data_IF_137942968478
#
_entry.id   IF_137942968478
#
_cell.length_a   1.000
_cell.length_b   1.000
_cell.length_c   1.000
_cell.angle_alpha   90.00
_cell.angle_beta   90.00
_cell.angle_gamma   90.00
#
_symmetry.space_group_name_H-M   'P 1'
#
loop_
_entity.id
_entity.type
_entity.pdbx_description
1 polymer ?
#
# COMPACT_ATOMS: atom_id res chain seq x y z
N UNK A 1 25.29 46.66 19.41
CA UNK A 1 23.87 46.60 19.44
C UNK A 1 23.79 45.35 17.76
N UNK A 2 23.67 44.49 18.17
CA UNK A 2 23.41 43.40 16.98
C UNK A 2 22.51 42.13 17.39
N UNK A 3 21.25 41.51 17.19
CA UNK A 3 20.73 40.76 18.11
C UNK A 3 21.41 39.28 17.39
N UNK A 4 21.82 38.12 18.40
CA UNK A 4 22.27 36.82 18.53
C UNK A 4 20.96 36.29 18.34
N UNK A 5 20.09 36.10 16.64
CA UNK A 5 19.16 35.35 16.64
C UNK A 5 19.56 33.69 16.61
N UNK A 6 19.36 33.08 18.68
CA UNK A 6 19.65 31.59 18.78
C UNK A 6 18.65 30.97 17.71
N UNK A 7 19.00 30.46 16.66
CA UNK A 7 17.99 29.36 15.77
C UNK A 7 18.31 28.46 16.74
N UNK A 8 16.90 27.98 17.45
CA UNK A 8 17.13 26.55 18.16
C UNK A 8 16.39 25.51 16.82
N UNK A 9 17.22 25.26 16.28
CA UNK A 9 16.81 23.87 15.15
C UNK A 9 16.75 23.07 16.03
N UNK A 10 14.73 22.50 15.95
CA UNK A 10 14.32 21.93 16.97
C UNK A 10 15.03 20.43 15.99
N UNK A 11 15.66 20.00 15.94
CA UNK A 11 15.96 18.79 15.56
C UNK A 11 15.04 17.66 15.84
N UNK A 12 14.03 17.60 15.31
CA UNK A 12 12.72 16.26 15.11
C UNK A 12 14.00 15.06 14.29
N UNK A 13 14.47 14.32 15.40
CA UNK A 13 14.86 12.79 15.07
C UNK A 13 13.80 11.98 14.52
N UNK A 14 13.03 12.17 13.24
CA UNK A 14 12.65 10.92 12.73
C UNK A 14 13.25 10.14 13.24
N UNK A 15 13.68 9.27 14.27
CA UNK A 15 13.91 7.94 14.39
C UNK A 15 13.58 7.01 13.27
N UNK A 16 14.46 6.94 12.40
CA UNK A 16 14.33 5.89 11.31
C UNK A 16 14.53 4.71 12.15
N UNK A 17 13.72 4.11 12.75
CA UNK A 17 13.47 2.86 13.38
C UNK A 17 13.76 1.75 11.98
N UNK A 18 14.94 1.49 12.07
CA UNK A 18 15.54 0.80 10.69
C UNK A 18 15.11 -0.62 11.39
N UNK A 19 13.61 -0.95 11.25
CA UNK A 19 13.58 -2.30 11.43
C UNK A 19 13.84 -2.89 10.28
N UNK A 20 14.91 -3.88 10.62
CA UNK A 20 15.49 -5.04 9.82
C UNK A 20 14.71 -6.36 10.35
N UNK A 21 13.04 -6.04 9.88
CA UNK A 21 12.17 -7.08 10.10
C UNK A 21 12.69 -7.85 9.24
N UNK A 22 13.26 -9.43 9.75
CA UNK A 22 13.52 -10.45 8.99
C UNK A 22 12.43 -11.14 8.70
N UNK A 23 12.24 -11.05 7.47
CA UNK A 23 11.58 -11.59 6.20
C UNK A 23 11.68 -13.11 6.64
N UNK A 24 10.41 -13.60 7.19
CA UNK A 24 10.46 -15.05 6.83
C UNK A 24 9.16 -15.76 5.65
N UNK A 25 9.98 -16.52 4.85
CA UNK A 25 8.78 -17.20 3.78
C UNK A 25 7.91 -18.34 4.91
N UNK A 26 6.73 -18.03 4.05
CA UNK A 26 5.80 -18.81 4.43
C UNK A 26 4.66 -18.91 2.81
N UNK A 27 4.24 -20.75 3.10
CA UNK A 27 2.90 -20.49 2.15
C UNK A 27 1.72 -21.18 2.82
N UNK A 28 0.54 -21.02 1.77
CA UNK A 28 -0.89 -21.56 2.37
C UNK A 28 -1.14 -23.04 1.33
N UNK A 29 -1.54 -23.96 1.92
CA UNK A 29 -1.41 -25.02 1.38
C UNK A 29 -3.66 -25.28 1.25
N UNK A 30 -3.90 -26.09 0.82
CA UNK A 30 -4.91 -26.58 0.31
C UNK A 30 -5.47 -28.10 -0.02
N UNK A 31 -6.05 -29.04 0.76
CA UNK A 31 -6.11 -30.52 1.03
C UNK A 31 -4.95 -31.13 1.22
N UNK A 32 -5.19 -32.12 0.74
CA UNK A 32 -4.03 -33.64 1.46
C UNK A 32 -2.17 -33.06 1.32
N UNK A 33 -1.62 -33.08 1.85
CA UNK A 33 -0.36 -33.20 1.76
C UNK A 33 0.52 -34.12 2.28
N UNK A 34 1.47 -34.60 1.44
CA UNK A 34 2.10 -36.29 2.57
C UNK A 34 3.68 -35.52 3.00
N UNK A 35 4.18 -35.89 4.08
CA UNK A 35 5.13 -35.52 4.83
C UNK A 35 6.62 -35.37 3.98
N UNK A 36 6.59 -35.78 2.70
CA UNK A 36 7.92 -35.59 1.77
C UNK A 36 7.64 -34.34 1.02
N UNK A 37 6.37 -33.96 1.16
CA UNK A 37 5.94 -32.48 0.44
C UNK A 37 6.12 -31.20 1.24
N UNK A 38 5.81 -31.92 2.81
CA UNK A 38 6.18 -30.86 3.67
C UNK A 38 7.43 -30.52 4.61
N UNK A 39 8.28 -31.93 4.19
CA UNK A 39 9.75 -32.18 4.19
C UNK A 39 10.29 -31.13 2.92
N UNK A 40 10.02 -31.03 1.88
CA UNK A 40 9.82 -30.18 0.77
C UNK A 40 10.09 -28.78 1.05
N UNK A 41 8.96 -28.18 1.33
CA UNK A 41 8.51 -26.86 1.98
C UNK A 41 9.48 -26.18 2.69
N UNK A 42 10.33 -26.94 4.12
CA UNK A 42 10.88 -26.93 5.15
C UNK A 42 12.18 -27.04 3.92
N UNK A 43 13.21 -27.77 3.16
CA UNK A 43 14.00 -27.88 2.80
C UNK A 43 14.04 -26.30 1.60
N UNK A 44 13.14 -26.10 0.93
CA UNK A 44 12.92 -25.16 0.11
C UNK A 44 13.33 -23.47 1.14
N UNK A 45 13.36 -23.54 2.05
CA UNK A 45 13.74 -22.16 3.22
C UNK A 45 12.35 -21.71 3.62
N UNK A 46 11.16 -22.40 3.79
CA UNK A 46 10.25 -22.17 4.28
C UNK A 46 10.19 -22.58 5.66
N UNK A 47 9.60 -21.23 6.63
CA UNK A 47 9.68 -21.42 8.24
C UNK A 47 7.96 -21.90 8.58
N UNK A 48 7.18 -21.80 7.87
CA UNK A 48 5.46 -21.45 8.45
C UNK A 48 4.71 -21.79 7.24
N UNK A 49 3.63 -23.09 7.58
CA UNK A 49 2.73 -23.22 6.68
C UNK A 49 1.45 -22.51 7.08
N UNK A 50 0.39 -21.52 6.28
CA UNK A 50 -0.99 -21.44 6.68
C UNK A 50 -1.99 -22.93 5.94
N UNK A 51 -3.04 -23.62 6.76
CA UNK A 51 -3.52 -24.68 6.16
C UNK A 51 -4.93 -24.40 6.29
N UNK A 52 -5.90 -24.96 5.81
CA UNK A 52 -7.32 -24.52 5.77
C UNK A 52 -7.86 -25.69 6.64
N UNK A 53 -8.66 -25.09 7.50
CA UNK A 53 -9.34 -26.27 8.34
C UNK A 53 -10.95 -26.07 8.29
N UNK A 54 -11.40 -25.27 7.50
CA UNK A 54 -12.87 -25.08 7.32
C UNK A 54 -12.62 -24.59 5.80
N UNK A 55 -13.95 -25.50 4.90
CA UNK A 55 -14.02 -25.18 3.61
C UNK A 55 -15.60 -24.59 3.01
N UNK A 56 -16.00 -23.63 2.22
CA UNK A 56 -16.95 -23.31 1.39
C UNK A 56 -17.43 -24.38 1.19
N UNK A 57 -16.96 -25.47 0.53
CA UNK A 57 -17.59 -26.82 0.44
C UNK A 57 -19.37 -27.40 0.86
N UNK A 58 -20.27 -27.76 0.36
CA UNK A 58 -21.55 -28.25 0.68
C UNK A 58 -22.09 -27.19 1.51
N UNK A 59 -21.79 -25.82 1.97
CA UNK A 59 -22.58 -24.80 2.71
C UNK A 59 -21.66 -24.56 3.43
N UNK A 60 -20.09 -24.82 3.88
CA UNK A 60 -19.21 -24.53 4.89
C UNK A 60 -19.37 -26.03 5.54
N UNK A 61 -18.76 -26.49 5.29
CA UNK A 61 -17.85 -27.87 6.09
C UNK A 61 -16.51 -27.97 6.63
N UNK A 62 -16.12 -28.41 7.46
CA UNK A 62 -14.90 -28.60 8.19
C UNK A 62 -13.85 -29.30 7.36
N UNK A 63 -12.52 -28.93 6.96
CA UNK A 63 -11.44 -29.40 6.08
C UNK A 63 -11.13 -30.35 6.85
N UNK A 64 -11.16 -31.97 6.25
CA UNK A 64 -10.45 -33.23 7.08
C UNK A 64 -8.84 -33.46 6.87
N UNK A 65 -8.46 -32.75 5.98
CA UNK A 65 -6.90 -32.57 6.00
C UNK A 65 -6.37 -31.79 7.18
N UNK A 66 -6.90 -30.25 7.43
CA UNK A 66 -6.33 -29.44 8.14
C UNK A 66 -5.76 -29.89 9.37
N UNK A 67 -6.28 -30.42 10.15
CA UNK A 67 -5.29 -31.31 11.51
C UNK A 67 -4.30 -32.28 11.23
N UNK A 68 -4.93 -32.50 10.42
CA UNK A 68 -3.36 -34.01 9.55
C UNK A 68 -2.43 -33.37 9.16
N UNK A 69 -2.14 -31.78 8.13
CA UNK A 69 -1.63 -31.17 7.41
C UNK A 69 -0.82 -30.47 8.76
N UNK A 70 -1.12 -30.14 9.89
CA UNK A 70 -0.66 -29.49 11.32
C UNK A 70 0.26 -30.49 11.35
N UNK A 71 -0.09 -31.25 12.08
CA UNK A 71 0.94 -32.48 12.60
C UNK A 71 1.70 -32.88 11.58
N UNK A 72 1.33 -33.17 10.67
CA UNK A 72 2.76 -33.70 9.63
C UNK A 72 3.38 -32.21 9.22
N UNK A 73 3.43 -31.01 9.30
CA UNK A 73 4.02 -29.58 8.86
C UNK A 73 4.99 -29.88 10.21
N UNK A 74 4.26 -29.96 11.69
CA UNK A 74 4.85 -29.82 12.51
C UNK A 74 6.41 -30.84 12.64
N UNK A 75 5.82 -32.24 12.57
CA UNK A 75 6.80 -33.13 12.55
C UNK A 75 7.65 -33.04 11.45
N UNK A 76 7.38 -32.19 10.26
CA UNK A 76 8.62 -31.69 9.34
C UNK A 76 9.43 -30.19 9.86
N UNK A 77 9.23 -29.39 11.21
CA UNK A 77 10.00 -28.48 11.48
C UNK A 77 9.30 -27.28 10.79
N UNK A 78 8.24 -27.21 10.17
CA UNK A 78 7.44 -26.25 10.30
C UNK A 78 6.31 -25.35 11.15
N UNK A 79 6.40 -24.01 11.64
CA UNK A 79 5.55 -23.90 11.91
C UNK A 79 3.77 -23.61 11.16
N UNK A 80 2.95 -23.75 11.89
CA UNK A 80 1.71 -24.01 11.57
C UNK A 80 0.54 -22.53 11.77
N UNK A 81 0.08 -22.06 10.96
CA UNK A 81 -0.93 -21.17 11.04
C UNK A 81 -2.52 -21.92 10.43
N UNK A 82 -3.43 -21.57 10.91
CA UNK A 82 -4.66 -21.92 9.95
C UNK A 82 -5.39 -20.92 9.84
N UNK A 83 -6.55 -21.14 8.88
CA UNK A 83 -7.39 -20.39 8.12
C UNK A 83 -8.42 -20.91 7.69
N UNK A 84 -9.99 -20.19 7.81
CA UNK A 84 -10.99 -20.60 7.35
C UNK A 84 -11.23 -19.99 6.16
N UNK A 85 -11.95 -20.87 4.77
CA UNK A 85 -12.16 -20.52 3.37
C UNK A 85 -14.20 -20.46 3.80
N UNK A 86 -14.34 -19.55 4.33
CA UNK A 86 -15.74 -19.26 4.74
C UNK A 86 -17.13 -19.71 3.81
N UNK A 87 -18.16 -19.98 4.40
CA UNK A 87 -19.61 -20.22 2.76
C UNK A 87 -20.60 -19.15 4.00
N UNK A 88 -20.28 -18.08 3.19
CA UNK A 88 -21.05 -16.83 4.02
C UNK A 88 -22.49 -16.36 3.35
N UNK A 89 -22.81 -17.27 1.86
CA UNK A 89 -24.08 -17.43 1.62
C UNK A 89 -24.95 -19.03 1.61
N UNK A 90 -24.05 -19.87 2.98
CA UNK A 90 -25.27 -20.62 3.25
C UNK A 90 -26.12 -20.28 4.36
N UNK A 91 -26.50 -20.98 4.78
CA UNK A 91 -27.67 -21.21 5.89
C UNK A 91 -26.89 -21.15 7.25
N UNK A 92 -25.62 -21.51 7.40
CA UNK A 92 -24.42 -21.53 8.47
C UNK A 92 -24.16 -20.08 8.73
N UNK A 93 -24.68 -19.65 10.31
CA UNK A 93 -24.11 -18.31 10.59
C UNK A 93 -22.79 -18.13 11.04
N UNK A 94 -21.90 -16.86 10.97
CA UNK A 94 -20.32 -16.65 10.96
C UNK A 94 -20.12 -17.72 11.90
N UNK A 95 -20.31 -17.59 13.27
CA UNK A 95 -20.19 -18.12 14.35
C UNK A 95 -20.20 -19.64 14.81
N UNK A 96 -21.48 -20.40 13.58
CA UNK A 96 -21.90 -21.64 13.70
C UNK A 96 -20.59 -22.03 12.99
N UNK A 97 -19.75 -21.83 11.78
CA UNK A 97 -18.76 -21.72 10.66
C UNK A 97 -17.76 -21.99 11.63
N UNK A 98 -17.28 -21.14 12.71
CA UNK A 98 -16.28 -21.16 13.61
C UNK A 98 -16.24 -21.54 14.52
N UNK A 99 -17.50 -21.91 14.85
CA UNK A 99 -17.13 -23.28 16.43
C UNK A 99 -17.04 -24.54 15.52
N UNK A 100 -17.08 -25.06 14.58
CA UNK A 100 -17.24 -26.18 13.81
C UNK A 100 -15.75 -26.04 13.25
N UNK A 101 -14.77 -25.34 12.81
CA UNK A 101 -13.38 -25.17 12.87
C UNK A 101 -13.11 -25.21 13.74
N UNK A 102 -13.08 -24.54 14.84
CA UNK A 102 -12.10 -24.54 16.29
C UNK A 102 -12.50 -26.30 16.90
N UNK A 103 -13.81 -26.64 16.84
CA UNK A 103 -13.94 -27.85 17.39
C UNK A 103 -13.48 -29.13 16.84
N UNK A 104 -12.98 -29.11 16.03
CA UNK A 104 -11.78 -29.99 14.99
C UNK A 104 -10.46 -30.07 15.37
N UNK A 105 -10.18 -28.76 15.55
CA UNK A 105 -8.92 -28.62 15.97
C UNK A 105 -8.41 -28.95 17.40
N UNK A 106 -9.59 -28.70 18.30
CA UNK A 106 -9.91 -28.70 20.29
C UNK A 106 -9.95 -30.67 20.02
N UNK A 107 -10.68 -31.26 19.27
CA UNK A 107 -11.16 -32.59 19.20
C UNK A 107 -9.66 -33.69 18.61
N UNK A 108 -9.28 -32.81 17.92
CA UNK A 108 -7.35 -33.26 17.60
C UNK A 108 -6.26 -32.96 18.68
N UNK A 109 -6.69 -32.47 20.13
CA UNK A 109 -5.81 -31.58 20.94
C UNK A 109 -5.13 -30.85 20.23
N UNK A 110 -5.00 -29.99 19.61
CA UNK A 110 -4.03 -29.41 18.86
C UNK A 110 -4.84 -27.66 19.42
N UNK A 111 -3.98 -27.06 20.11
CA UNK A 111 -3.78 -25.70 20.42
C UNK A 111 -3.64 -24.53 19.64
N UNK A 112 -4.38 -23.83 18.98
CA UNK A 112 -4.67 -22.73 17.94
C UNK A 112 -4.13 -21.43 18.85
N UNK A 113 -3.49 -20.50 18.49
CA UNK A 113 -3.03 -19.22 18.24
C UNK A 113 -3.64 -18.59 17.67
N UNK A 114 -4.03 -18.82 16.79
CA UNK A 114 -4.27 -17.19 15.60
C UNK A 114 -5.72 -18.50 14.51
N UNK A 115 -6.76 -18.18 14.45
CA UNK A 115 -7.56 -18.25 12.99
C UNK A 115 -7.26 -17.07 12.01
N UNK A 116 -7.25 -17.31 10.79
CA UNK A 116 -7.49 -16.33 9.66
C UNK A 116 -8.95 -16.74 9.06
N UNK A 117 -9.36 -15.44 8.57
CA UNK A 117 -10.77 -15.27 7.83
C UNK A 117 -10.55 -15.03 6.14
N UNK A 118 -10.31 -15.82 5.41
CA UNK A 118 -10.53 -15.74 4.08
C UNK A 118 -11.74 -15.04 3.73
N UNK A 119 -11.23 -14.05 3.59
CA UNK A 119 -12.38 -12.42 2.57
C UNK A 119 -11.91 -12.08 1.43
N UNK A 120 -12.52 -13.01 0.57
CA UNK A 120 -11.68 -13.30 -0.84
C UNK A 120 -13.13 -13.45 -1.47
N UNK A 121 -12.63 -13.55 -2.98
CA UNK A 121 -13.62 -13.78 -3.88
C UNK A 121 -15.24 -13.40 -4.18
N UNK A 122 -15.03 -12.25 -4.21
CA UNK A 122 -16.20 -11.44 -4.17
C UNK A 122 -17.88 -12.02 -4.24
N UNK A 123 -17.32 -13.00 -5.83
CA UNK A 123 -19.02 -13.78 -6.08
C UNK A 123 -19.22 -14.59 -5.18
N UNK A 124 -18.70 -15.39 -4.26
CA UNK A 124 -18.76 -16.14 -2.88
C UNK A 124 -19.16 -15.22 -1.44
N UNK A 125 -19.66 -14.08 -1.41
CA UNK A 125 -19.97 -13.18 -0.73
C UNK A 125 -21.46 -12.71 -1.03
N UNK A 126 -22.53 -12.37 0.10
CA UNK A 126 -23.46 -11.58 -0.32
C UNK A 126 -23.28 -10.06 -1.06
N UNK A 127 -24.05 -9.98 -1.91
CA UNK A 127 -24.40 -8.68 -2.46
C UNK A 127 -24.51 -7.64 -1.27
N UNK A 128 -25.39 -8.00 -0.13
CA UNK A 128 -25.48 -7.27 0.95
C UNK A 128 -24.17 -6.79 1.74
N UNK A 129 -23.80 -5.67 1.74
CA UNK A 129 -22.57 -5.53 2.61
C UNK A 129 -23.03 -5.77 3.99
N UNK A 130 -23.73 -5.41 4.65
CA UNK A 130 -24.05 -5.23 5.79
C UNK A 130 -24.17 -6.75 6.34
N UNK A 131 -25.16 -7.87 5.61
CA UNK A 131 -24.76 -9.14 6.54
C UNK A 131 -23.34 -9.42 6.13
N UNK A 132 -22.13 -9.22 5.17
CA UNK A 132 -21.21 -10.03 4.61
C UNK A 132 -20.33 -9.25 6.01
N UNK A 133 -20.35 -8.02 6.58
CA UNK A 133 -19.97 -7.42 8.23
C UNK A 133 -20.78 -8.12 9.40
N UNK A 134 -21.76 -8.50 9.41
CA UNK A 134 -22.34 -9.00 10.86
C UNK A 134 -21.86 -10.50 10.74
N UNK A 135 -21.26 -11.24 9.36
CA UNK A 135 -20.85 -12.66 9.30
C UNK A 135 -19.54 -12.32 9.81
N UNK A 136 -18.84 -11.71 9.02
CA UNK A 136 -17.47 -11.29 10.22
C UNK A 136 -17.50 -11.47 11.39
N UNK A 137 -18.10 -10.14 12.09
CA UNK A 137 -18.32 -10.32 13.47
C UNK A 137 -18.83 -10.75 14.03
N UNK A 138 -19.64 -12.03 13.85
CA UNK A 138 -20.10 -12.89 14.49
C UNK A 138 -18.96 -14.02 14.70
N UNK A 139 -17.85 -14.06 13.51
CA UNK A 139 -16.70 -15.01 13.85
C UNK A 139 -15.80 -14.59 14.75
N UNK A 140 -15.29 -13.18 14.27
CA UNK A 140 -14.67 -12.24 15.65
C UNK A 140 -14.72 -12.73 16.95
N UNK A 141 -16.63 -12.12 17.24
CA UNK A 141 -16.81 -12.39 18.72
C UNK A 141 -16.46 -13.71 19.11
N UNK A 142 -16.54 -14.72 18.41
CA UNK A 142 -16.57 -16.05 18.62
C UNK A 142 -15.48 -16.59 18.79
N UNK A 143 -14.46 -15.65 17.99
CA UNK A 143 -12.88 -15.85 18.36
C UNK A 143 -12.13 -15.49 19.42
N UNK A 144 -12.91 -14.44 19.59
CA UNK A 144 -12.62 -13.78 21.11
C UNK A 144 -13.17 -14.53 22.59
N UNK A 145 -14.11 -15.09 22.75
CA UNK A 145 -14.96 -15.69 23.31
C UNK A 145 -13.92 -17.35 23.49
N UNK A 146 -13.11 -17.64 22.64
CA UNK A 146 -12.08 -18.96 22.73
C UNK A 146 -10.83 -18.49 23.20
N UNK A 147 -10.38 -17.33 23.51
CA UNK A 147 -9.18 -16.37 23.19
C UNK A 147 -8.54 -16.64 22.31
N UNK A 148 -8.55 -16.80 20.73
CA UNK A 148 -7.43 -17.02 19.84
C UNK A 148 -8.17 -15.70 19.35
N UNK A 149 -6.97 -15.29 18.49
CA UNK A 149 -6.55 -13.99 17.73
C UNK A 149 -7.40 -14.63 16.80
N UNK A 150 -7.77 -13.17 15.68
CA UNK A 150 -8.69 -13.17 14.52
C UNK A 150 -7.79 -12.79 13.72
N UNK A 151 -7.78 -13.00 12.75
CA UNK A 151 -6.95 -12.17 11.85
C UNK A 151 -7.88 -12.40 10.30
N UNK A 152 -7.82 -11.62 9.14
CA UNK A 152 -8.15 -11.17 7.96
C UNK A 152 -7.03 -11.75 6.75
N UNK A 153 -7.26 -11.98 6.08
CA UNK A 153 -6.87 -12.39 4.80
C UNK A 153 -7.65 -11.71 3.75
N UNK A 154 -7.40 -10.72 2.99
CA UNK A 154 -8.06 -9.91 1.75
C UNK A 154 -6.95 -9.15 1.25
N UNK A 155 -7.37 -7.97 0.02
CA UNK A 155 -7.04 -7.58 -0.32
C UNK A 155 -7.72 -5.73 -0.52
N UNK A 156 -7.44 -4.76 -0.79
CA UNK A 156 -7.96 -4.02 -1.01
C UNK A 156 -9.30 -3.58 -1.58
N UNK A 157 -9.22 -4.95 -2.97
CA UNK A 157 -10.54 -4.99 -3.70
C UNK A 157 -11.57 -5.61 -3.33
N UNK A 158 -10.88 -6.79 -2.62
CA UNK A 158 -12.07 -7.93 -1.88
C UNK A 158 -13.27 -7.16 -0.55
N UNK A 159 -12.05 -6.48 0.10
CA UNK A 159 -12.82 -5.57 1.10
C UNK A 159 -13.89 -4.82 0.68
N UNK A 160 -13.18 -3.97 -0.39
CA UNK A 160 -14.20 -2.93 -0.68
C UNK A 160 -15.24 -3.69 -1.53
N UNK A 161 -15.49 -4.75 -2.40
CA UNK A 161 -16.68 -5.75 -2.85
C UNK A 161 -17.28 -6.17 -1.95
N UNK A 162 -16.81 -6.96 -0.90
CA UNK A 162 -17.34 -7.80 0.13
C UNK A 162 -17.75 -6.71 1.11
N UNK A 163 -17.40 -6.17 1.67
CA UNK A 163 -17.73 -5.10 3.14
C UNK A 163 -17.94 -3.66 3.27
N UNK A 164 -18.08 -3.28 1.31
CA UNK A 164 -18.20 -1.75 1.33
C UNK A 164 -16.72 -1.03 1.98
N UNK A 165 -15.77 -0.81 2.12
CA UNK A 165 -14.54 -0.77 2.97
C UNK A 165 -14.63 -0.55 4.07
N UNK A 166 -15.62 -1.04 4.70
CA UNK A 166 -16.14 -1.08 6.14
C UNK A 166 -14.72 -0.66 7.33
N UNK A 167 -14.82 0.40 8.22
CA UNK A 167 -13.90 0.42 9.36
C UNK A 167 -13.71 -0.09 10.95
N UNK A 168 -15.78 -0.90 10.96
CA UNK A 168 -15.76 -1.33 12.21
C UNK A 168 -15.00 -2.19 12.48
N UNK A 169 -13.84 -2.60 11.69
CA UNK A 169 -12.99 -3.86 12.77
C UNK A 169 -12.17 -3.37 13.61
N UNK A 170 -11.37 -1.84 12.49
CA UNK A 170 -10.18 -1.38 13.30
C UNK A 170 -10.26 -0.91 15.13
N UNK A 171 -11.33 -0.25 15.66
CA UNK A 171 -10.99 -1.06 17.08
C UNK A 171 -10.45 -2.53 17.07
N UNK A 172 -10.71 -3.40 16.88
CA UNK A 172 -10.18 -4.76 17.36
C UNK A 172 -9.15 -5.05 16.75
N UNK A 173 -7.95 -4.11 16.11
CA UNK A 173 -7.03 -4.22 16.32
C UNK A 173 -6.69 -5.33 15.00
N UNK A 174 -7.43 -6.19 14.14
CA UNK A 174 -6.80 -7.25 13.49
C UNK A 174 -5.69 -7.53 12.73
N UNK A 175 -4.82 -8.58 13.02
CA UNK A 175 -3.88 -8.28 11.79
C UNK A 175 -4.41 -9.06 10.84
N UNK A 176 -3.65 -8.08 9.47
CA UNK A 176 -3.99 -8.22 7.67
C UNK A 176 -2.69 -9.36 7.56
N UNK A 177 -3.06 -10.39 6.84
CA UNK A 177 -2.96 -11.22 5.84
C UNK A 177 -3.13 -10.68 4.61
N UNK A 178 -2.15 -9.77 4.30
CA UNK A 178 -2.66 -9.18 2.83
C UNK A 178 -1.62 -10.12 1.37
N UNK A 179 -2.71 -9.96 0.37
CA UNK A 179 -2.52 -10.46 -0.97
C UNK A 179 -2.61 -9.97 -2.30
N UNK A 180 -1.31 -9.68 -3.06
CA UNK A 180 -1.61 -9.23 -4.58
C UNK A 180 -1.06 -10.26 -5.40
N UNK A 181 -1.85 -10.60 -6.55
CA UNK A 181 -0.85 -11.08 -7.72
C UNK A 181 -1.80 -10.33 -8.94
N UNK A 182 -0.58 -10.39 -9.79
CA UNK A 182 -0.28 -9.80 -11.00
C UNK A 182 -0.75 -10.15 -12.46
N UNK A 183 -1.51 -11.38 -12.33
CA UNK A 183 -2.24 -12.61 -13.05
C UNK A 183 -2.63 -13.43 -12.39
N UNK A 184 -2.14 -14.62 -13.06
CA UNK A 184 -2.34 -15.98 -12.53
C UNK A 184 -1.05 -17.07 -12.86
N UNK A 185 -0.55 -17.64 -12.12
CA UNK A 185 0.28 -18.46 -11.52
C UNK A 185 1.14 -17.82 -11.01
N UNK A 186 2.65 -19.12 -10.50
CA UNK A 186 3.51 -18.56 -9.64
C UNK A 186 4.38 -17.55 -9.94
N UNK A 187 4.26 -17.13 -11.25
CA UNK A 187 4.85 -15.61 -12.08
C UNK A 187 4.60 -14.73 -11.73
N UNK A 188 3.06 -14.38 -11.03
CA UNK A 188 1.79 -13.47 -10.57
C UNK A 188 2.42 -12.76 -9.17
N UNK A 189 3.08 -13.87 -8.64
CA UNK A 189 3.18 -13.37 -7.31
C UNK A 189 3.95 -11.82 -7.00
N UNK A 190 3.27 -10.69 -6.07
CA UNK A 190 3.83 -9.09 -6.22
C UNK A 190 4.94 -9.54 -4.71
N UNK A 191 5.50 -8.57 -5.39
CA UNK A 191 7.05 -8.56 -4.39
C UNK A 191 7.15 -8.71 -2.66
N UNK A 192 8.05 -9.29 -1.94
CA UNK A 192 7.51 -9.22 -0.51
C UNK A 192 7.36 -8.22 0.24
N UNK A 193 7.69 -6.63 -0.27
CA UNK A 193 7.94 -5.46 0.64
C UNK A 193 6.97 -4.87 0.34
N UNK A 194 5.24 -5.18 -0.03
CA UNK A 194 3.94 -4.59 0.14
C UNK A 194 4.38 -3.21 -0.56
N UNK A 195 4.84 -3.18 -1.42
CA UNK A 195 4.92 -1.49 -2.36
C UNK A 195 3.85 -1.96 -3.09
N UNK A 196 2.65 -2.81 -3.53
CA UNK A 196 1.91 -2.80 -3.74
C UNK A 196 0.32 -2.65 -3.22
N UNK A 197 1.06 -2.49 -1.64
CA UNK A 197 -0.25 -2.49 -0.68
C UNK A 197 -1.33 -1.27 -0.92
N UNK A 198 -2.01 -1.08 -1.39
CA UNK A 198 -3.00 -0.03 -0.73
C UNK A 198 -3.67 0.22 -0.03
N UNK A 199 -3.94 1.48 0.55
CA UNK A 199 -4.53 1.74 2.07
C UNK A 199 -6.05 1.74 2.13
N UNK A 200 -6.85 0.70 2.59
CA UNK A 200 -8.22 0.98 2.58
C UNK A 200 -8.91 0.93 3.80
N UNK A 201 -9.74 2.08 4.36
CA UNK A 201 -10.46 2.11 5.36
C UNK A 201 -10.44 3.09 6.02
N UNK A 202 -9.22 4.06 5.87
CA UNK A 202 -9.00 5.32 6.12
C UNK A 202 -9.72 6.19 6.06
N UNK A 203 -10.57 6.75 5.16
CA UNK A 203 -11.59 7.49 4.73
C UNK A 203 -12.80 7.25 5.85
N UNK A 204 -13.01 6.22 6.39
CA UNK A 204 -14.06 6.06 7.39
C UNK A 204 -13.89 6.13 9.17
N UNK A 205 -12.47 6.08 8.94
CA UNK A 205 -11.76 6.97 10.30
C UNK A 205 -11.86 8.30 10.58
N UNK A 206 -11.87 9.30 9.59
CA UNK A 206 -11.76 10.98 9.81
C UNK A 206 -13.12 10.89 9.89
N UNK A 207 -14.01 9.99 9.45
CA UNK A 207 -15.95 10.66 9.59
C UNK A 207 -16.26 10.01 11.25
N UNK A 208 -15.78 8.74 11.30
CA UNK A 208 -16.24 8.38 12.71
C UNK A 208 -15.78 9.47 13.73
N UNK A 209 -14.25 10.04 13.67
CA UNK A 209 -13.86 11.31 14.32
C UNK A 209 -15.09 12.35 14.15
N UNK A 210 -15.04 13.11 13.30
CA UNK A 210 -15.73 14.23 12.75
C UNK A 210 -17.40 13.72 13.61
N UNK A 211 -17.99 12.52 13.98
CA UNK A 211 -19.46 12.61 14.39
C UNK A 211 -18.62 12.38 15.65
N UNK A 212 -18.07 11.64 16.34
CA UNK A 212 -17.32 11.33 17.39
C UNK A 212 -17.81 12.75 18.09
N UNK A 213 -16.96 13.77 17.59
CA UNK A 213 -16.20 15.06 17.76
C UNK A 213 -17.79 15.89 18.01
N UNK A 214 -18.90 15.88 17.07
CA UNK A 214 -19.83 16.42 16.79
C UNK A 214 -19.29 17.80 15.86
N UNK A 215 -18.40 17.58 14.78
CA UNK A 215 -18.14 18.56 13.93
C UNK A 215 -19.40 18.47 12.57
N UNK A 216 -20.04 19.37 12.83
CA UNK A 216 -21.08 19.63 11.79
C UNK A 216 -22.31 18.50 12.36
N UNK A 217 -23.29 18.36 12.83
CA UNK A 217 -23.98 17.79 13.39
C UNK A 217 -24.97 17.56 12.52
N UNK A 218 -25.40 18.47 12.05
CA UNK A 218 -26.61 18.60 11.26
C UNK A 218 -26.39 18.27 10.02
N UNK A 219 -25.51 17.44 9.39
CA UNK A 219 -25.43 17.43 7.93
C UNK A 219 -25.65 15.54 8.30
N UNK A 220 -25.83 15.32 6.82
CA UNK A 220 -26.02 14.08 6.44
C UNK A 220 -24.81 13.62 5.55
N UNK A 221 -23.77 12.96 6.12
CA UNK A 221 -22.66 12.57 5.06
C UNK A 221 -22.75 11.34 4.60
N UNK A 222 -22.78 11.56 2.96
CA UNK A 222 -22.43 10.10 2.14
C UNK A 222 -21.25 10.01 1.64
N UNK A 223 -21.02 8.98 1.27
CA UNK A 223 -19.37 8.82 0.57
C UNK A 223 -19.83 7.65 -0.50
N UNK A 224 -19.01 8.10 -1.89
CA UNK A 224 -18.89 7.12 -2.40
C UNK A 224 -17.95 7.14 -2.87
N UNK A 225 -16.88 5.88 -3.39
CA UNK A 225 -15.51 5.57 -3.65
C UNK A 225 -15.79 5.33 -4.91
N UNK A 226 -14.28 5.72 -5.48
CA UNK A 226 -14.21 5.51 -7.15
C UNK A 226 -12.43 5.12 -6.77
N UNK A 227 -12.10 3.89 -7.54
CA UNK A 227 -10.45 3.31 -7.66
C UNK A 227 -10.17 3.42 -9.08
N UNK A 228 -8.93 4.77 -9.54
CA UNK A 228 -8.92 5.01 -10.88
C UNK A 228 -7.77 4.22 -11.24
N UNK A 229 -6.98 3.29 -10.44
CA UNK A 229 -5.38 2.82 -10.39
C UNK A 229 -4.45 3.42 -10.84
N UNK A 230 -4.53 4.74 -10.35
CA UNK A 230 -3.92 5.58 -11.72
C UNK A 230 -3.82 5.94 -13.05
N UNK A 231 -4.95 5.25 -13.81
CA UNK A 231 -4.83 5.27 -14.76
C UNK A 231 -5.84 6.25 -15.25
N UNK A 232 -5.51 7.38 -16.18
CA UNK A 232 -6.21 8.68 -16.82
C UNK A 232 -7.32 8.48 -16.97
N UNK A 233 -7.53 7.75 -18.27
CA UNK A 233 -9.20 7.60 -18.83
C UNK A 233 -9.97 6.56 -17.71
N UNK A 234 -9.86 5.84 -16.75
CA UNK A 234 -10.73 5.51 -15.28
C UNK A 234 -10.31 6.68 -14.35
N UNK A 235 -9.66 7.52 -14.18
CA UNK A 235 -9.57 8.70 -13.40
C UNK A 235 -11.12 9.58 -13.59
N UNK A 236 -10.73 9.88 -15.21
CA UNK A 236 -11.94 10.54 -15.50
C UNK A 236 -12.99 10.34 -15.73
N UNK A 237 -13.08 8.88 -16.08
CA UNK A 237 -14.25 7.99 -16.02
C UNK A 237 -15.06 8.36 -14.62
N UNK A 238 -13.91 8.06 -13.47
CA UNK A 238 -14.35 7.99 -12.32
C UNK A 238 -14.94 9.26 -11.46
N UNK A 239 -14.56 10.67 -12.10
CA UNK A 239 -14.84 11.66 -11.37
C UNK A 239 -16.46 12.12 -12.12
N UNK A 240 -16.73 11.75 -12.95
CA UNK A 240 -18.05 11.52 -13.84
C UNK A 240 -18.73 11.11 -13.13
N UNK A 241 -18.62 9.74 -12.79
CA UNK A 241 -19.40 8.78 -11.78
C UNK A 241 -19.64 9.25 -10.79
N UNK A 242 -19.11 9.79 -10.14
CA UNK A 242 -18.56 10.01 -8.39
C UNK A 242 -19.82 11.12 -8.84
N UNK A 243 -19.75 12.59 -9.93
CA UNK A 243 -20.56 13.82 -10.14
C UNK A 243 -22.10 13.28 -10.00
N UNK A 244 -22.17 12.57 -11.58
CA UNK A 244 -23.35 12.26 -12.33
C UNK A 244 -24.39 11.33 -11.66
N UNK A 245 -24.04 10.13 -11.20
CA UNK A 245 -24.43 8.88 -10.44
C UNK A 245 -24.84 8.93 -8.76
N UNK A 246 -23.58 9.15 -8.12
CA UNK A 246 -23.80 9.74 -6.55
C UNK A 246 -23.82 11.04 -6.25
N UNK A 247 -23.77 12.33 -7.16
CA UNK A 247 -24.06 13.53 -7.11
C UNK A 247 -23.26 13.91 -6.05
N UNK A 248 -21.85 13.73 -6.00
CA UNK A 248 -20.44 14.23 -4.46
C UNK A 248 -20.59 15.60 -5.58
N UNK A 249 -20.80 16.28 -3.55
CA UNK A 249 -20.06 17.98 -3.24
C UNK A 249 -18.77 18.14 -3.74
N UNK A 250 -17.78 17.21 -3.21
CA UNK A 250 -16.54 17.41 -2.81
C UNK A 250 -16.11 15.61 -3.59
N UNK A 251 -14.80 15.85 -4.36
CA UNK A 251 -13.79 14.55 -4.68
C UNK A 251 -12.54 15.07 -3.74
N UNK A 252 -12.08 13.40 -2.70
CA UNK A 252 -10.78 13.40 -2.59
C UNK A 252 -10.23 12.37 -3.22
N UNK A 253 -9.07 12.90 -4.05
CA UNK A 253 -8.08 12.24 -4.62
C UNK A 253 -7.65 12.74 -5.90
N UNK A 254 -7.20 12.14 -7.09
CA UNK A 254 -6.19 11.00 -6.85
C UNK A 254 -5.31 11.46 -6.86
N UNK A 255 -4.55 10.01 -6.37
CA UNK A 255 -3.26 10.25 -5.37
C UNK A 255 -1.95 10.31 -7.13
N UNK A 256 -2.45 10.38 -7.66
CA UNK A 256 -1.12 10.41 -8.83
C UNK A 256 -1.07 11.85 -9.82
N UNK A 257 -0.04 12.36 -9.75
CA UNK A 257 0.09 13.38 -10.60
C UNK A 257 -0.68 13.68 -11.99
N UNK A 258 -0.80 12.94 -12.71
CA UNK A 258 -1.75 13.22 -13.75
C UNK A 258 -2.92 13.18 -13.60
N UNK A 259 -3.31 11.77 -12.62
CA UNK A 259 -4.74 11.54 -12.81
C UNK A 259 -5.33 12.44 -11.98
N UNK A 260 -4.56 12.82 -10.86
CA UNK A 260 -5.39 14.17 -10.29
C UNK A 260 -5.36 15.32 -11.30
N UNK A 261 -4.64 15.83 -11.89
CA UNK A 261 -4.82 16.81 -12.60
C UNK A 261 -6.17 16.58 -13.55
N UNK A 262 -6.10 15.20 -14.28
CA UNK A 262 -7.63 14.96 -14.79
C UNK A 262 -8.52 14.99 -14.23
N UNK A 263 -8.48 14.40 -12.96
CA UNK A 263 -9.61 14.41 -12.15
C UNK A 263 -10.29 16.11 -11.97
N UNK A 264 -9.30 16.89 -11.47
CA UNK A 264 -9.02 17.92 -11.39
C UNK A 264 -10.13 18.36 -12.49
N UNK A 265 -9.79 18.29 -13.70
CA UNK A 265 -9.96 19.04 -14.81
C UNK A 265 -11.42 18.80 -15.57
N UNK A 266 -11.73 17.56 -15.03
CA UNK A 266 -13.38 16.86 -15.32
C UNK A 266 -14.21 17.60 -14.03
N UNK A 267 -13.71 17.05 -13.40
CA UNK A 267 -14.55 18.12 -12.13
C UNK A 267 -15.22 19.17 -11.84
N UNK A 268 -14.21 20.59 -12.95
CA UNK A 268 -14.10 21.65 -13.15
C UNK A 268 -15.14 22.47 -13.89
N UNK A 269 -15.88 21.25 -14.70
CA UNK A 269 -16.81 21.66 -15.55
C UNK A 269 -17.88 21.35 -15.24
N UNK A 270 -18.53 20.84 -13.48
CA UNK A 270 -19.38 20.60 -12.69
C UNK A 270 -19.47 21.82 -11.45
N UNK A 271 -18.60 22.37 -11.41
CA UNK A 271 -18.07 23.09 -10.23
C UNK A 271 -17.61 21.92 -8.84
N UNK A 272 -17.10 21.12 -8.99
CA UNK A 272 -16.88 20.36 -7.86
C UNK A 272 -15.53 20.61 -7.67
N UNK A 273 -15.22 20.59 -6.31
CA UNK A 273 -13.73 21.02 -5.79
C UNK A 273 -13.34 19.62 -5.36
N UNK A 274 -11.66 19.76 -5.55
CA UNK A 274 -11.20 18.56 -5.26
C UNK A 274 -9.89 18.78 -4.46
N UNK A 275 -9.79 17.71 -3.49
CA UNK A 275 -9.03 17.49 -2.20
C UNK A 275 -7.79 16.50 -3.01
N UNK A 276 -6.70 16.92 -3.03
CA UNK A 276 -5.66 15.78 -3.99
C UNK A 276 -4.90 15.67 -2.58
N UNK A 277 -4.84 13.77 -2.40
CA UNK A 277 -3.44 13.57 -1.25
C UNK A 277 -2.69 12.71 -2.26
N UNK A 278 -1.31 11.94 -1.16
CA UNK A 278 -0.45 11.46 -2.15
C UNK A 278 0.76 12.05 -3.04
N UNK A 279 0.59 11.32 -3.63
CA UNK A 279 2.38 11.40 -4.69
C UNK A 279 2.17 12.99 -5.50
N UNK A 280 1.49 13.58 -5.27
CA UNK A 280 1.08 14.76 -5.89
C UNK A 280 1.41 16.02 -5.48
N UNK A 281 3.19 15.63 -5.99
CA UNK A 281 3.90 17.06 -5.78
C UNK A 281 4.12 18.37 -6.88
N UNK A 282 3.73 17.72 -8.53
CA UNK A 282 4.01 18.53 -9.35
C UNK A 282 3.66 19.93 -8.99
N UNK A 283 4.30 20.88 -9.85
CA UNK A 283 3.86 22.50 -9.46
C UNK A 283 3.26 22.57 -10.44
N UNK A 284 2.80 21.88 -11.52
CA UNK A 284 1.45 22.06 -11.96
C UNK A 284 0.38 21.91 -11.54
N UNK A 285 0.19 21.24 -10.38
CA UNK A 285 -1.15 21.41 -9.52
C UNK A 285 -1.44 22.91 -8.70
N UNK A 286 -0.61 23.98 -8.66
CA UNK A 286 -0.54 25.58 -8.21
C UNK A 286 -0.89 26.30 -9.78
N UNK A 287 -0.98 25.95 -10.84
CA UNK A 287 -1.77 26.72 -12.20
C UNK A 287 -3.37 26.91 -11.98
N UNK A 288 -3.79 27.91 -10.84
CA UNK A 288 -4.88 28.34 -10.61
C UNK A 288 -6.47 28.47 -11.83
N UNK A 289 -5.55 29.54 -12.81
CA UNK A 289 -5.92 29.64 -13.89
C UNK A 289 -6.57 28.03 -14.64
N UNK A 290 -5.50 27.38 -14.76
CA UNK A 290 -5.69 25.86 -15.22
C UNK A 290 -6.79 24.79 -14.14
N UNK A 291 -6.45 24.92 -12.85
CA UNK A 291 -7.72 24.05 -12.13
C UNK A 291 -7.61 24.94 -10.91
N UNK A 292 -8.69 25.78 -11.21
CA UNK A 292 -9.19 26.57 -9.91
C UNK A 292 -10.41 26.19 -8.71
N UNK A 293 -10.43 24.81 -9.00
CA UNK A 293 -11.03 23.87 -8.48
C UNK A 293 -10.41 22.87 -7.67
N UNK A 294 -8.93 23.07 -7.67
CA UNK A 294 -7.59 21.88 -6.91
C UNK A 294 -7.30 22.51 -5.35
N UNK A 295 -7.17 21.49 -4.39
CA UNK A 295 -6.72 21.61 -3.14
C UNK A 295 -5.71 20.73 -2.86
N UNK A 296 -4.25 21.30 -2.61
CA UNK A 296 -3.65 20.31 -2.35
C UNK A 296 -3.14 20.58 -0.52
N UNK A 297 -2.67 19.61 -0.03
CA UNK A 297 -2.15 19.83 1.07
C UNK A 297 -0.81 19.48 1.22
N UNK A 298 -0.14 18.64 -0.08
CA UNK A 298 0.96 18.20 -0.38
C UNK A 298 1.93 19.08 -0.43
N UNK A 299 3.41 18.99 -0.20
CA UNK A 299 4.41 20.25 -0.76
C UNK A 299 4.62 19.69 -2.38
N UNK A 300 5.01 21.10 -2.88
CA UNK A 300 5.49 20.59 -4.16
C UNK A 300 6.75 20.17 -4.29
N UNK A 301 7.29 19.57 -5.59
CA UNK A 301 9.07 19.83 -5.95
C UNK A 301 9.13 20.74 -6.15
N UNK A 302 8.46 21.73 -6.34
CA UNK A 302 9.26 23.38 -6.65
C UNK A 302 10.12 23.40 -4.86
N UNK A 303 9.40 23.76 -3.76
CA UNK A 303 9.78 24.12 -2.66
C UNK A 303 10.78 23.19 -2.23
N UNK A 304 10.99 21.35 -2.83
CA UNK A 304 12.19 20.48 -2.71
C UNK A 304 13.44 21.03 -3.74
N UNK A 305 13.01 21.69 -5.08
CA UNK A 305 14.08 22.62 -5.58
C UNK A 305 14.32 23.87 -4.94
N UNK A 306 13.83 24.85 -3.89
CA UNK A 306 13.79 25.64 -3.28
C UNK A 306 15.45 25.25 -2.19
N UNK A 307 14.66 24.64 -1.56
CA UNK A 307 15.41 24.11 -0.67
C UNK A 307 16.83 22.84 -1.26
N UNK A 308 16.74 22.51 -2.04
CA UNK A 308 17.83 21.87 -2.73
C UNK A 308 18.87 23.33 -2.94
N UNK A 309 19.19 23.99 -3.30
CA UNK A 309 19.49 25.29 -3.61
C UNK A 309 20.20 25.67 -2.67
N UNK A 310 19.14 25.70 -1.67
CA UNK A 310 19.77 26.43 -0.41
C UNK A 310 20.38 25.11 0.40
N UNK A 311 20.25 24.09 0.18
CA UNK A 311 21.20 23.27 1.25
C UNK A 311 22.13 22.56 0.32
N UNK A 312 22.32 22.68 -1.03
CA UNK A 312 23.32 21.94 -2.10
C UNK A 312 24.17 21.06 -1.26
N UNK A 313 24.07 19.58 -1.03
CA UNK A 313 24.08 18.10 -0.80
C UNK A 313 23.35 17.76 -0.50
N UNK A 314 22.15 17.26 -1.42
CA UNK A 314 21.22 15.70 -0.96
C UNK A 314 20.50 15.33 -2.27
N UNK A 315 20.82 14.07 -2.69
CA UNK A 315 20.24 12.96 -3.25
C UNK A 315 18.61 12.85 -2.97
N UNK A 316 17.94 12.92 -4.49
CA UNK A 316 16.49 12.83 -4.03
C UNK A 316 15.94 12.06 -4.80
N UNK A 317 14.81 11.10 -4.27
CA UNK A 317 14.21 9.75 -5.12
C UNK A 317 12.79 10.18 -5.58
N UNK A 318 12.41 9.12 -6.24
CA UNK A 318 11.58 8.82 -7.12
C UNK A 318 10.09 10.29 -7.44
N UNK A 319 10.42 11.09 -8.08
CA UNK A 319 9.73 11.57 -9.43
C UNK A 319 10.14 12.57 -10.48
N UNK A 320 11.69 11.54 -10.74
CA UNK A 320 12.52 11.98 -11.54
C UNK A 320 12.26 13.16 -12.49
N UNK A 321 11.51 13.44 -13.35
CA UNK A 321 11.12 13.94 -14.56
C UNK A 321 10.02 14.94 -14.16
N UNK A 322 9.29 15.13 -13.36
CA UNK A 322 8.62 16.05 -12.94
C UNK A 322 9.51 16.74 -11.56
N UNK A 323 10.55 15.90 -10.51
CA UNK A 323 11.62 17.14 -9.75
C UNK A 323 12.49 17.52 -11.23
N UNK A 324 13.00 17.63 -11.75
CA UNK A 324 13.86 17.54 -13.03
C UNK A 324 13.04 19.30 -13.63
N UNK A 325 12.10 19.26 -14.37
CA UNK A 325 10.89 19.94 -14.82
C UNK A 325 10.78 21.63 -13.31
N UNK A 326 10.43 21.08 -12.41
CA UNK A 326 10.12 21.92 -11.58
C UNK A 326 11.61 22.51 -11.31
N UNK A 327 12.84 21.86 -10.72
CA UNK A 327 14.08 22.41 -10.61
C UNK A 327 14.61 23.56 -11.52
N UNK A 328 14.36 22.91 -12.95
CA UNK A 328 14.78 24.06 -13.98
C UNK A 328 13.85 25.27 -13.43
N UNK A 329 12.90 25.02 -13.66
CA UNK A 329 11.89 26.28 -13.03
C UNK A 329 12.60 27.26 -12.06
N UNK A 330 12.82 26.50 -10.90
CA UNK A 330 13.33 26.94 -9.59
C UNK A 330 14.45 27.87 -10.15
N UNK A 331 15.40 27.34 -10.98
CA UNK A 331 16.60 28.11 -11.21
C UNK A 331 16.62 29.08 -11.90
N UNK A 332 15.63 28.86 -13.12
CA UNK A 332 14.90 30.59 -13.91
C UNK A 332 14.59 31.54 -12.76
N UNK A 333 13.80 30.93 -12.21
CA UNK A 333 12.97 31.79 -11.22
C UNK A 333 13.23 32.57 -10.38
N UNK A 334 14.82 31.90 -9.97
CA UNK A 334 15.61 32.44 -8.44
C UNK A 334 16.70 33.27 -8.80
N UNK A 335 16.90 33.45 -10.42
CA UNK A 335 18.21 34.01 -11.29
C UNK A 335 19.50 33.68 -10.61
N UNK A 336 19.56 32.23 -10.17
CA UNK A 336 21.05 31.47 -9.12
C UNK A 336 21.92 31.50 -10.32
N UNK A 337 22.85 31.62 -9.45
CA UNK A 337 24.30 31.33 -10.11
C UNK A 337 24.45 29.93 -9.90
N UNK A 338 23.76 29.47 -10.33
CA UNK A 338 23.67 27.65 -10.11
C UNK A 338 22.78 27.56 -11.80
N UNK A 339 23.24 27.03 -12.64
CA UNK A 339 23.01 26.39 -13.91
C UNK A 339 23.10 24.88 -14.24
N UNK A 340 22.16 24.28 -15.00
CA UNK A 340 22.26 22.84 -14.99
C UNK A 340 23.16 22.65 -16.20
N UNK A 341 24.55 22.25 -16.17
CA UNK A 341 25.38 22.06 -17.05
C UNK A 341 25.29 20.69 -17.91
N UNK A 342 24.73 20.20 -17.63
CA UNK A 342 23.88 18.84 -18.29
C UNK A 342 23.16 17.86 -17.37
N UNK A 343 21.96 17.55 -18.15
CA UNK A 343 21.23 16.39 -17.88
C UNK A 343 21.29 15.26 -18.40
N UNK A 344 21.05 14.20 -17.87
CA UNK A 344 20.68 12.84 -18.70
C UNK A 344 19.25 11.94 -18.13
N UNK A 345 19.05 11.04 -18.94
CA UNK A 345 18.18 10.29 -18.52
C UNK A 345 18.29 9.01 -19.08
N UNK A 346 18.21 7.91 -18.35
CA UNK A 346 18.72 6.92 -18.39
C UNK A 346 17.80 5.98 -18.90
N UNK A 347 18.15 4.62 -19.68
CA UNK A 347 17.44 3.84 -20.31
C UNK A 347 16.55 3.25 -19.14
N UNK A 348 15.32 2.47 -19.61
CA UNK A 348 14.78 1.85 -18.63
C UNK A 348 15.63 0.55 -17.42
N UNK A 349 16.18 0.11 -17.81
CA UNK A 349 17.33 -0.20 -17.31
C UNK A 349 18.90 -0.46 -17.16
N UNK A 350 18.94 0.69 -16.87
CA UNK A 350 20.25 1.44 -16.61
C UNK A 350 21.85 0.27 -16.70
N UNK A 351 22.79 0.19 -17.48
CA UNK A 351 24.18 -0.45 -17.22
C UNK A 351 25.03 0.05 -16.55
N UNK A 352 25.95 -0.39 -16.13
CA UNK A 352 27.39 -0.19 -15.66
C UNK A 352 28.09 1.44 -16.52
N UNK A 353 28.18 0.57 -18.04
CA UNK A 353 28.34 1.30 -18.72
C UNK A 353 27.84 2.18 -19.35
N UNK A 354 26.26 2.51 -19.02
CA UNK A 354 25.54 3.35 -19.38
C UNK A 354 26.04 4.72 -18.25
N UNK A 355 25.66 4.44 -17.15
CA UNK A 355 26.38 5.30 -15.89
C UNK A 355 27.80 5.66 -16.31
N UNK A 356 28.90 4.67 -16.33
CA UNK A 356 29.86 5.33 -16.68
C UNK A 356 29.96 6.53 -17.44
N UNK A 357 29.49 6.24 -19.07
CA UNK A 357 29.53 7.38 -20.20
C UNK A 357 28.97 8.66 -19.34
N UNK A 358 27.85 8.41 -18.70
CA UNK A 358 27.17 9.79 -18.39
C UNK A 358 28.51 10.53 -17.56
N UNK A 359 28.99 9.54 -16.59
CA UNK A 359 30.27 10.45 -15.55
C UNK A 359 31.52 10.24 -15.98
N UNK A 360 31.57 10.17 -17.03
CA UNK A 360 32.99 10.62 -18.30
C UNK A 360 32.73 11.68 -18.57
N UNK A 361 31.44 11.83 -18.70
CA UNK A 361 31.43 13.24 -19.67
C UNK A 361 30.81 14.71 -18.82
N UNK A 362 30.75 14.24 -17.30
CA UNK A 362 30.37 15.44 -16.23
C UNK A 362 31.58 15.57 -15.35
N UNK A 363 32.74 14.62 -15.27
CA UNK A 363 33.54 14.43 -14.77
C UNK A 363 34.88 15.77 -14.58
N UNK A 364 34.82 16.41 -15.55
CA UNK A 364 35.55 17.76 -15.99
C UNK A 364 34.67 18.57 -15.82
N UNK A 365 33.53 18.50 -15.28
CA UNK A 365 32.61 20.28 -15.52
C UNK A 365 31.87 20.39 -13.97
N UNK A 366 31.49 19.46 -13.36
CA UNK A 366 30.73 19.39 -12.27
C UNK A 366 31.02 18.79 -10.95
N UNK A 367 30.99 18.81 -9.91
CA UNK A 367 31.05 17.60 -8.45
C UNK A 367 30.03 17.62 -7.72
N UNK A 368 28.89 18.45 -8.25
CA UNK A 368 27.66 18.53 -7.50
C UNK A 368 27.03 17.30 -8.58
N UNK A 369 26.24 16.42 -7.72
CA UNK A 369 25.02 15.40 -9.18
C UNK A 369 23.95 15.44 -8.24
N UNK A 370 23.02 16.00 -8.66
CA UNK A 370 21.82 15.65 -8.32
C UNK A 370 21.23 14.34 -9.33
N UNK A 371 20.83 13.28 -8.16
CA UNK A 371 20.61 11.85 -8.69
C UNK A 371 18.91 12.11 -8.42
N UNK A 372 18.48 11.32 -9.22
CA UNK A 372 17.27 10.69 -8.62
C UNK A 372 16.91 9.21 -9.18
N UNK A 373 16.29 8.35 -8.60
CA UNK A 373 16.31 7.25 -9.00
C UNK A 373 14.82 6.64 -8.49
N UNK A 374 14.12 5.42 -9.58
CA UNK A 374 12.81 4.94 -9.29
C UNK A 374 13.33 3.63 -8.24
N UNK A 375 14.35 2.86 -8.80
CA UNK A 375 15.00 2.00 -7.42
C UNK A 375 16.11 1.74 -6.59
N UNK A 376 15.91 1.65 -5.70
CA UNK A 376 17.50 1.39 -4.54
C UNK A 376 18.29 0.71 -5.62
N UNK A 377 18.25 -0.49 -6.35
CA UNK A 377 19.22 -1.25 -7.33
C UNK A 377 20.13 -0.51 -8.27
N UNK A 378 19.28 0.87 -8.84
CA UNK A 378 19.84 1.86 -9.79
C UNK A 378 20.69 2.75 -9.21
N UNK A 379 20.19 2.92 -8.09
CA UNK A 379 21.04 4.02 -7.42
C UNK A 379 21.75 2.86 -6.56
N UNK A 380 22.26 2.03 -6.42
CA UNK A 380 23.61 1.08 -6.15
C UNK A 380 24.07 0.93 -7.46
N UNK A 381 23.87 0.38 -8.42
CA UNK A 381 24.40 0.76 -9.90
C UNK A 381 25.26 1.84 -10.18
N UNK A 382 24.72 3.10 -9.68
CA UNK A 382 25.39 4.48 -10.41
C UNK A 382 26.26 4.83 -9.19
N UNK A 383 25.94 4.45 -7.75
CA UNK A 383 26.97 4.43 -6.65
C UNK A 383 28.41 3.81 -6.85
N UNK A 384 28.42 2.60 -7.19
CA UNK A 384 29.42 1.86 -7.68
C UNK A 384 30.03 1.99 -8.95
N UNK A 385 28.96 2.88 -10.20
CA UNK A 385 29.76 3.45 -11.31
C UNK A 385 30.65 4.51 -11.30
N UNK A 386 30.16 5.22 -10.25
CA UNK A 386 31.07 6.57 -9.28
C UNK A 386 32.50 5.72 -9.19
N UNK A 387 32.00 5.11 -8.06
CA UNK A 387 33.68 4.71 -7.57
C UNK A 387 34.24 3.81 -8.29
N UNK A 388 33.99 3.02 -9.59
CA UNK A 388 34.39 2.69 -10.18
C UNK A 388 35.25 3.82 -11.49
N UNK A 389 34.30 4.71 -11.59
CA UNK A 389 35.19 5.36 -12.27
C UNK A 389 36.01 7.01 -11.57
N UNK A 390 36.26 6.90 -10.51
CA UNK A 390 36.98 7.52 -9.51
C UNK A 390 36.27 8.66 -8.89
N UNK A 391 35.07 8.46 -9.05
CA UNK A 391 34.59 10.10 -8.28
C UNK A 391 34.33 9.98 -6.79
N UNK A 392 35.09 9.00 -6.06
CA UNK A 392 34.97 9.00 -4.76
C UNK A 392 36.32 9.78 -3.97
N UNK A 393 37.15 10.79 -4.49
CA UNK A 393 37.53 11.58 -4.49
C UNK A 393 37.76 12.69 -3.45
N UNK A 394 38.61 12.97 -2.48
CA UNK A 394 38.21 14.38 -1.79
C UNK A 394 38.56 15.61 -2.61
N UNK A 395 38.45 15.74 -3.86
CA UNK A 395 38.85 17.04 -4.84
C UNK A 395 37.57 17.74 -4.91
#
# INVERSE_FOLDING_TARGET
MLSKILIVLLLLFTIFVNSNAQVAYATDVVGFLTPSQFSCIKYSGYDAVFTQIYSPMDGGSVDIYGTKNIITAYEAGLSTEVYINPAPQSNKLGDTQFDEAYKQLTNAHIHVRSIWLKVTKPLLWHQNVSYNVNFIRDMLNRAQSYNVNFGIYTNWYDWDQITGSTAVFQQDNLPLWYWNAQGFGPNAESLYHFGDFTQFGIVTLALNQIKNEKILPDYKYTFSNFYDVCHVPRTSFGAYELIEKYNVDVIFGSTCNIAAMRLSIMAKFYSVLTFVWGAVSTSDVTNLNRLPNIFSTYAIFFLLGLATIDVLNISIGQLCQKIYIDFDRVLNYTNSHVQIVQSYKTTFDPTYEEFGKFLNKISNKTRVILSCFDDDMYKRKFLISMFDNGLNNDE
#
